data_IF_805718119843
#
_entry.id   IF_805718119843
#
_cell.length_a   1.000
_cell.length_b   1.000
_cell.length_c   1.000
_cell.angle_alpha   90.00
_cell.angle_beta   90.00
_cell.angle_gamma   90.00
#
_symmetry.space_group_name_H-M   'P 1'
#
loop_
_entity.id
_entity.type
_entity.pdbx_description
1 polymer ?
#
# COMPACT_ATOMS: atom_id res chain seq x y z
N UNK A 1 -1.72 -20.14 -57.66
CA UNK A 1 -1.10 -20.65 -58.51
C UNK A 1 -2.52 -21.33 -59.63
N UNK A 2 -2.97 -21.50 -59.37
CA UNK A 2 -4.45 -22.33 -60.26
C UNK A 2 -5.07 -20.61 -60.80
N UNK A 3 -5.23 -19.86 -60.03
CA UNK A 3 -5.91 -18.79 -60.47
C UNK A 3 -5.16 -17.95 -61.51
N UNK A 4 -3.97 -17.97 -61.68
CA UNK A 4 -3.33 -17.33 -62.91
C UNK A 4 -2.90 -17.67 -64.00
N UNK A 5 -3.11 -19.34 -63.60
CA UNK A 5 -3.26 -20.17 -64.87
C UNK A 5 -4.45 -19.88 -65.82
N UNK A 6 -5.30 -19.69 -64.94
CA UNK A 6 -6.63 -19.46 -65.44
C UNK A 6 -7.06 -18.03 -66.04
N UNK A 7 -6.30 -17.09 -66.07
CA UNK A 7 -6.06 -15.59 -65.97
C UNK A 7 -4.66 -14.81 -66.61
N UNK A 8 -4.21 -15.22 -67.69
CA UNK A 8 -2.73 -14.81 -67.76
C UNK A 8 -2.89 -13.31 -68.33
N UNK A 9 -3.87 -13.02 -68.25
CA UNK A 9 -3.80 -11.11 -68.20
C UNK A 9 -3.31 -11.12 -67.09
N UNK A 10 -3.39 -11.11 -65.59
CA UNK A 10 -3.51 -11.06 -64.31
C UNK A 10 -1.66 -11.09 -64.10
N UNK A 11 -0.55 -11.60 -65.01
CA UNK A 11 0.42 -11.63 -65.08
C UNK A 11 1.26 -10.54 -65.96
N UNK A 12 0.79 -10.86 -66.69
CA UNK A 12 1.05 -9.90 -68.25
C UNK A 12 0.63 -8.63 -68.13
N UNK A 13 -0.27 -7.90 -67.67
CA UNK A 13 -0.46 -6.76 -67.60
C UNK A 13 -0.77 -5.89 -65.92
N UNK A 14 -0.14 -6.92 -64.98
CA UNK A 14 0.67 -6.34 -63.76
C UNK A 14 2.14 -6.30 -63.34
N UNK A 15 2.61 -5.26 -62.84
CA UNK A 15 3.87 -5.65 -62.36
C UNK A 15 3.60 -6.12 -61.20
N UNK A 16 4.29 -7.20 -60.58
CA UNK A 16 4.39 -7.62 -59.64
C UNK A 16 5.19 -7.20 -58.53
N UNK A 17 4.54 -6.79 -57.39
CA UNK A 17 5.84 -6.27 -55.91
C UNK A 17 5.64 -7.27 -55.01
N UNK A 18 6.72 -7.54 -54.98
CA UNK A 18 6.98 -8.54 -54.23
C UNK A 18 6.85 -7.92 -52.43
N UNK A 19 6.53 -8.57 -51.38
CA UNK A 19 6.23 -8.34 -50.14
C UNK A 19 6.99 -9.42 -49.11
N UNK A 20 8.09 -9.16 -48.79
CA UNK A 20 8.64 -10.06 -47.65
C UNK A 20 8.35 -9.44 -46.19
N UNK A 21 8.51 -10.60 -45.13
CA UNK A 21 8.72 -10.29 -44.21
C UNK A 21 9.15 -9.03 -44.12
N UNK A 22 9.51 -8.39 -43.06
CA UNK A 22 10.23 -6.70 -42.14
C UNK A 22 11.60 -7.44 -42.03
N UNK A 23 12.06 -6.97 -42.58
CA UNK A 23 13.46 -7.04 -41.77
C UNK A 23 13.95 -6.10 -40.58
N UNK A 24 14.97 -6.90 -39.89
CA UNK A 24 15.50 -6.18 -38.73
C UNK A 24 15.53 -4.85 -38.65
N UNK A 25 15.92 -4.23 -39.66
CA UNK A 25 15.76 -2.65 -39.50
C UNK A 25 14.40 -2.05 -39.59
N UNK A 26 13.46 -2.62 -40.04
CA UNK A 26 12.28 -2.28 -40.28
C UNK A 26 11.32 -2.36 -38.77
N UNK A 27 11.64 -3.77 -38.05
CA UNK A 27 11.36 -3.61 -36.63
C UNK A 27 12.28 -2.94 -36.12
N UNK A 28 12.98 -2.75 -36.36
CA UNK A 28 13.59 -1.72 -34.98
C UNK A 28 12.81 0.10 -35.37
N UNK A 29 13.21 0.24 -36.81
CA UNK A 29 12.48 1.80 -36.59
C UNK A 29 10.90 1.95 -36.22
N UNK A 30 9.96 0.44 -36.41
CA UNK A 30 8.81 0.88 -35.95
C UNK A 30 8.84 0.84 -34.33
N UNK A 31 9.23 0.08 -34.04
CA UNK A 31 9.52 0.13 -32.43
C UNK A 31 10.58 1.44 -31.89
N UNK A 32 11.49 1.70 -32.39
CA UNK A 32 11.96 3.08 -31.69
C UNK A 32 11.00 3.90 -31.58
N UNK A 33 10.16 4.07 -32.77
CA UNK A 33 8.90 5.23 -32.99
C UNK A 33 7.99 4.79 -32.16
N UNK A 34 7.68 3.79 -31.88
CA UNK A 34 6.41 3.94 -30.87
C UNK A 34 7.54 4.00 -29.05
N UNK A 35 8.15 3.69 -28.97
CA UNK A 35 9.25 3.77 -27.54
C UNK A 35 9.56 5.25 -27.61
N UNK A 36 9.87 6.00 -28.62
CA UNK A 36 10.36 7.56 -28.68
C UNK A 36 8.75 8.26 -28.03
N UNK A 37 7.62 8.04 -28.40
CA UNK A 37 6.76 8.36 -27.92
C UNK A 37 6.70 8.30 -26.16
N UNK A 38 7.01 7.43 -25.64
CA UNK A 38 6.77 6.59 -24.27
C UNK A 38 7.92 7.14 -23.41
N UNK A 39 7.77 8.25 -22.98
CA UNK A 39 8.56 9.17 -22.19
C UNK A 39 8.94 8.50 -21.06
N UNK A 40 7.79 7.49 -20.72
CA UNK A 40 8.24 6.84 -19.53
C UNK A 40 9.66 6.11 -18.57
N UNK A 41 9.90 5.69 -20.23
CA UNK A 41 11.08 4.65 -20.20
C UNK A 41 12.42 5.57 -20.57
N UNK A 42 13.69 5.80 -19.89
CA UNK A 42 14.88 6.10 -19.81
C UNK A 42 15.77 6.07 -21.18
N UNK A 43 16.31 7.19 -21.26
CA UNK A 43 17.48 6.80 -22.84
C UNK A 43 17.99 6.12 -22.80
N UNK A 44 18.87 5.31 -21.56
CA UNK A 44 19.65 4.28 -21.32
C UNK A 44 19.56 3.13 -21.33
N UNK A 45 17.97 2.98 -21.22
CA UNK A 45 17.16 1.35 -21.68
C UNK A 45 16.81 1.14 -22.76
N UNK A 46 16.35 2.55 -23.39
CA UNK A 46 15.82 2.12 -24.78
C UNK A 46 15.60 1.38 -26.06
N UNK A 47 17.38 1.27 -26.00
CA UNK A 47 17.99 0.18 -27.15
C UNK A 47 18.35 -1.12 -26.49
N UNK A 48 18.29 -1.07 -25.19
CA UNK A 48 18.16 -2.92 -24.79
C UNK A 48 16.62 -3.33 -24.86
N UNK A 49 16.28 -2.44 -24.85
CA UNK A 49 14.45 -2.41 -25.15
C UNK A 49 13.66 -2.89 -26.44
N UNK A 50 14.07 -2.04 -27.30
CA UNK A 50 14.14 -2.37 -28.47
C UNK A 50 14.58 -3.77 -29.08
N UNK A 51 15.67 -3.84 -29.00
CA UNK A 51 16.68 -4.44 -29.65
C UNK A 51 15.86 -6.19 -28.89
N UNK A 52 15.41 -6.35 -27.56
CA UNK A 52 14.86 -7.16 -27.24
C UNK A 52 13.39 -7.46 -27.63
N UNK A 53 13.22 -6.42 -27.81
CA UNK A 53 11.14 -6.72 -28.44
C UNK A 53 11.61 -7.08 -29.94
N UNK A 54 12.67 -7.04 -30.77
CA UNK A 54 12.79 -7.49 -32.08
C UNK A 54 13.30 -9.18 -31.94
N UNK A 55 14.01 -9.64 -30.76
CA UNK A 55 14.38 -10.69 -30.62
C UNK A 55 13.24 -11.70 -30.00
N UNK A 56 12.30 -11.10 -29.62
CA UNK A 56 10.81 -11.54 -28.99
C UNK A 56 10.18 -12.26 -30.70
N UNK A 57 10.09 -10.65 -31.45
CA UNK A 57 9.87 -11.32 -32.84
C UNK A 57 9.98 -12.44 -33.74
N UNK A 58 11.55 -12.67 -33.77
CA UNK A 58 12.54 -12.85 -34.40
C UNK A 58 12.42 -14.63 -34.02
N UNK A 59 12.04 -14.34 -32.36
CA UNK A 59 11.63 -15.75 -31.81
C UNK A 59 10.67 -16.68 -32.09
N UNK A 60 9.50 -15.30 -32.01
CA UNK A 60 7.94 -16.28 -32.54
C UNK A 60 8.17 -16.68 -33.84
N UNK A 61 8.71 -15.47 -35.04
CA UNK A 61 8.35 -16.72 -36.31
C UNK A 61 9.25 -17.62 -36.33
N UNK A 62 10.52 -17.82 -36.15
CA UNK A 62 11.23 -19.19 -35.65
C UNK A 62 10.47 -20.19 -35.84
N UNK A 63 9.81 -20.03 -34.31
CA UNK A 63 8.59 -20.93 -33.66
C UNK A 63 7.65 -21.22 -34.10
N UNK A 64 6.98 -20.66 -34.95
CA UNK A 64 5.92 -20.50 -36.40
C UNK A 64 6.51 -21.50 -37.19
N UNK A 65 7.49 -21.81 -37.84
CA UNK A 65 8.38 -22.38 -38.45
C UNK A 65 8.52 -23.95 -38.38
N UNK A 66 8.82 -23.79 -36.85
CA UNK A 66 9.30 -25.39 -36.01
C UNK A 66 7.72 -26.05 -36.08
N UNK A 67 6.60 -25.03 -35.64
CA UNK A 67 5.56 -25.56 -35.03
C UNK A 67 4.90 -26.26 -36.15
N UNK A 68 4.89 -25.24 -37.40
CA UNK A 68 4.18 -25.74 -39.34
C UNK A 68 4.91 -27.07 -39.47
N UNK A 69 6.36 -27.39 -39.46
CA UNK A 69 7.59 -28.34 -39.66
C UNK A 69 6.92 -29.64 -38.59
N UNK A 70 6.73 -29.31 -37.29
CA UNK A 70 6.79 -30.56 -36.48
C UNK A 70 4.73 -31.02 -36.38
N UNK A 71 4.23 -30.09 -36.20
CA UNK A 71 2.52 -30.19 -36.16
C UNK A 71 1.62 -30.27 -37.20
N UNK A 72 2.43 -30.26 -38.48
CA UNK A 72 1.86 -29.59 -39.72
C UNK A 72 0.19 -28.53 -39.85
N UNK A 73 0.82 -28.08 -38.98
CA UNK A 73 -0.17 -27.36 -38.55
C UNK A 73 0.12 -25.98 -38.76
N UNK A 74 -0.34 -24.56 -39.62
CA UNK A 74 0.26 -23.23 -40.01
C UNK A 74 -0.11 -22.46 -38.92
N UNK A 75 1.09 -21.71 -38.34
CA UNK A 75 1.00 -20.63 -37.84
C UNK A 75 2.06 -19.49 -37.91
N UNK A 76 1.19 -18.18 -37.71
CA UNK A 76 2.20 -17.24 -38.45
C UNK A 76 1.99 -15.71 -37.16
N UNK A 77 3.73 -15.35 -37.05
CA UNK A 77 3.76 -13.77 -36.32
C UNK A 77 3.93 -13.37 -37.57
N UNK A 78 2.75 -12.48 -37.60
CA UNK A 78 2.41 -11.47 -38.76
C UNK A 78 3.18 -9.70 -38.25
N UNK A 79 3.60 -8.98 -38.98
CA UNK A 79 3.51 -7.66 -38.71
C UNK A 79 2.56 -6.99 -37.62
N UNK A 80 1.34 -6.91 -37.41
CA UNK A 80 0.20 -6.88 -37.10
C UNK A 80 0.18 -7.71 -35.25
N UNK A 81 0.72 -8.37 -35.20
CA UNK A 81 1.08 -9.22 -34.06
C UNK A 81 2.53 -8.06 -33.52
N UNK A 82 3.31 -7.91 -34.23
CA UNK A 82 4.00 -7.32 -33.57
C UNK A 82 4.01 -5.61 -32.92
N UNK A 83 2.89 -4.87 -33.66
CA UNK A 83 2.36 -3.53 -33.17
C UNK A 83 1.39 -4.55 -32.03
N UNK A 84 0.33 -5.28 -31.84
CA UNK A 84 -0.12 -5.36 -30.59
C UNK A 84 0.93 -5.99 -29.99
N UNK A 85 1.70 -6.35 -29.48
CA UNK A 85 2.49 -6.75 -28.85
C UNK A 85 3.24 -5.44 -28.52
N UNK A 86 3.90 -4.64 -29.04
CA UNK A 86 4.56 -3.39 -28.68
C UNK A 86 3.43 -2.29 -27.63
N UNK A 87 1.93 -2.60 -28.10
CA UNK A 87 0.92 -1.73 -27.92
C UNK A 87 0.87 -2.15 -26.33
N UNK A 88 0.01 -3.43 -26.00
CA UNK A 88 0.16 -4.57 -25.06
C UNK A 88 1.44 -4.07 -23.64
N UNK A 89 2.82 -4.18 -24.32
CA UNK A 89 3.44 -3.48 -23.57
C UNK A 89 3.78 -2.44 -22.63
N UNK A 90 3.63 -1.55 -24.37
CA UNK A 90 3.17 -0.09 -23.15
C UNK A 90 2.44 0.07 -22.16
N UNK A 91 1.04 -0.42 -22.51
CA UNK A 91 -0.17 -0.46 -21.45
C UNK A 91 0.14 -1.16 -20.38
N UNK A 92 0.62 -2.38 -20.44
CA UNK A 92 0.83 -2.99 -19.29
C UNK A 92 2.01 -2.17 -18.57
N UNK A 93 2.96 -1.86 -18.85
CA UNK A 93 4.41 -0.69 -18.07
C UNK A 93 3.81 0.19 -18.03
N UNK A 94 2.56 0.96 -18.36
CA UNK A 94 1.69 2.01 -17.46
C UNK A 94 1.07 1.88 -16.48
N UNK A 95 0.13 0.52 -16.44
CA UNK A 95 -0.47 0.01 -15.64
C UNK A 95 0.57 -0.33 -14.25
N UNK A 96 1.45 -0.84 -14.46
CA UNK A 96 2.34 -1.69 -13.53
C UNK A 96 2.91 -0.59 -12.72
N UNK A 97 3.50 0.62 -13.50
CA UNK A 97 4.04 1.47 -12.62
C UNK A 97 2.93 2.46 -11.73
N UNK A 98 1.88 2.67 -12.55
CA UNK A 98 0.59 3.52 -11.73
C UNK A 98 0.44 2.41 -10.41
N UNK A 99 0.68 1.42 -10.53
CA UNK A 99 0.15 0.17 -9.03
C UNK A 99 1.02 0.50 -8.27
N UNK A 100 2.54 0.73 -9.00
CA UNK A 100 4.23 0.64 -8.11
C UNK A 100 3.30 2.12 -7.15
N UNK A 101 3.16 3.33 -8.09
CA UNK A 101 3.06 4.63 -7.47
C UNK A 101 1.80 4.81 -6.70
N UNK A 102 0.88 3.75 -6.72
CA UNK A 102 -0.32 3.75 -5.66
C UNK A 102 0.56 2.85 -4.59
N UNK A 103 0.67 2.09 -4.44
CA UNK A 103 1.64 1.37 -2.91
C UNK A 103 2.76 1.80 -2.78
N UNK A 104 3.08 2.58 -3.34
CA UNK A 104 4.44 3.46 -2.85
C UNK A 104 3.58 4.67 -2.20
N UNK A 105 2.74 5.10 -2.40
CA UNK A 105 1.87 6.40 -1.89
C UNK A 105 1.10 5.97 -0.46
N UNK A 106 0.58 4.84 -0.50
CA UNK A 106 0.02 3.80 0.25
C UNK A 106 1.06 3.98 1.61
N UNK A 107 2.38 3.48 1.48
CA UNK A 107 3.38 3.19 2.29
C UNK A 107 3.60 4.45 2.90
N UNK A 108 4.15 5.23 2.34
CA UNK A 108 3.94 6.63 2.88
C UNK A 108 3.12 7.28 3.72
N UNK A 109 1.78 7.00 3.31
CA UNK A 109 0.78 7.65 4.34
C UNK A 109 0.79 6.69 5.63
N UNK A 110 1.22 5.49 5.46
CA UNK A 110 0.93 4.50 6.20
C UNK A 110 2.34 4.99 7.27
N UNK A 111 3.77 5.26 6.89
CA UNK A 111 4.56 5.66 7.86
C UNK A 111 4.08 7.07 8.31
N UNK A 112 3.39 7.95 7.77
CA UNK A 112 3.29 9.29 8.49
C UNK A 112 2.11 8.79 9.57
N UNK A 113 1.25 8.29 9.27
CA UNK A 113 0.53 7.71 10.77
C UNK A 113 0.45 6.84 11.75
N UNK A 114 2.01 6.52 11.28
CA UNK A 114 2.62 5.84 12.72
C UNK A 114 3.52 6.69 13.46
N UNK A 115 4.17 8.02 12.62
CA UNK A 115 4.88 8.68 13.35
C UNK A 115 3.88 9.74 14.22
N UNK A 116 2.89 9.89 13.99
CA UNK A 116 1.65 11.11 14.26
C UNK A 116 1.18 10.33 15.15
N UNK A 117 1.33 8.62 15.31
CA UNK A 117 0.71 7.92 17.05
C UNK A 117 1.65 7.95 17.66
N UNK A 118 3.19 7.93 17.13
CA UNK A 118 4.27 7.80 18.25
C UNK A 118 4.32 9.01 19.24
N UNK A 119 4.04 10.47 17.98
CA UNK A 119 4.16 11.51 19.22
C UNK A 119 2.99 11.61 19.72
N UNK A 120 1.64 11.27 19.47
CA UNK A 120 0.46 10.99 20.01
C UNK A 120 0.62 10.21 21.48
N UNK A 121 1.47 9.42 21.19
CA UNK A 121 1.05 8.44 22.86
C UNK A 121 2.28 9.20 23.79
N UNK A 122 3.37 9.82 23.35
CA UNK A 122 4.22 10.43 24.13
C UNK A 122 3.76 11.75 24.93
N UNK A 123 2.24 12.21 24.13
CA UNK A 123 1.77 13.51 24.58
C UNK A 123 0.71 12.66 25.97
N UNK A 124 0.24 11.86 25.33
CA UNK A 124 -0.72 10.76 26.28
C UNK A 124 0.38 10.14 27.76
N UNK A 125 1.51 10.00 27.49
CA UNK A 125 2.57 9.60 28.60
C UNK A 125 2.89 10.85 29.77
N UNK A 126 3.29 11.76 28.56
CA UNK A 126 3.02 13.14 29.96
C UNK A 126 1.98 13.31 30.39
N UNK A 127 0.97 13.74 29.80
CA UNK A 127 -0.32 14.16 30.58
C UNK A 127 -1.02 12.86 32.09
N UNK A 128 -0.59 11.53 31.26
CA UNK A 128 -0.76 10.50 32.78
C UNK A 128 0.51 10.74 33.51
N UNK A 129 1.28 10.58 33.64
CA UNK A 129 2.58 10.97 34.58
C UNK A 129 2.34 12.35 35.58
N UNK A 130 1.37 13.39 35.03
CA UNK A 130 0.60 14.99 35.70
C UNK A 130 -0.31 14.06 36.41
N UNK A 131 -0.80 13.33 35.85
CA UNK A 131 -2.19 13.37 36.65
C UNK A 131 -2.14 12.18 37.40
N UNK A 132 -0.98 11.25 37.29
CA UNK A 132 -0.85 10.32 38.82
C UNK A 132 -0.27 11.16 39.72
N UNK A 133 0.63 12.44 39.72
CA UNK A 133 1.23 12.99 40.82
C UNK A 133 -0.16 13.62 41.37
N UNK A 134 -0.75 13.74 40.45
CA UNK A 134 -1.88 15.49 41.11
C UNK A 134 -2.92 14.17 41.87
N UNK A 135 -3.49 13.09 41.32
CA UNK A 135 -4.21 12.21 42.29
C UNK A 135 -2.95 11.34 43.41
N UNK A 136 -1.84 11.57 43.60
CA UNK A 136 -1.26 10.97 44.53
C UNK A 136 -1.49 11.88 45.47
N UNK A 137 -1.58 13.15 45.62
CA UNK A 137 -1.40 14.54 45.87
C UNK A 137 -2.86 14.35 47.16
N UNK A 138 -4.31 14.63 45.99
CA UNK A 138 -5.31 14.34 46.45
C UNK A 138 -5.76 13.34 47.14
N UNK A 139 -5.28 12.34 46.72
CA UNK A 139 -5.63 11.18 47.62
C UNK A 139 -4.42 11.09 49.05
N UNK A 140 -3.35 11.54 49.25
CA UNK A 140 -3.22 11.66 50.16
C UNK A 140 -3.39 12.76 51.23
N UNK A 141 -3.95 13.62 50.81
CA UNK A 141 -5.20 15.19 51.48
C UNK A 141 -6.26 14.64 51.56
N UNK A 142 -7.28 13.20 51.31
CA UNK A 142 -8.23 12.89 51.53
C UNK A 142 -7.77 11.63 52.59
N UNK A 143 -6.95 11.07 52.85
CA UNK A 143 -6.09 10.42 53.81
C UNK A 143 -6.13 11.05 55.02
N UNK A 144 -5.50 11.95 55.47
CA UNK A 144 -5.24 12.69 56.30
C UNK A 144 -6.38 13.77 56.67
N UNK A 145 -7.55 13.90 55.98
CA UNK A 145 -8.89 14.58 56.40
C UNK A 145 -9.61 13.83 57.15
N UNK A 146 -9.58 12.37 56.79
CA UNK A 146 -9.98 10.60 56.84
C UNK A 146 -9.39 10.42 58.54
N UNK A 147 -8.28 10.91 58.81
CA UNK A 147 -7.20 10.68 59.62
C UNK A 147 -7.72 11.35 60.59
N UNK A 148 -8.00 12.97 60.24
CA UNK A 148 -8.40 13.99 61.29
C UNK A 148 -9.94 13.86 61.57
N UNK A 149 -10.83 13.11 60.74
CA UNK A 149 -12.02 13.47 61.58
C UNK A 149 -12.26 12.09 62.71
N UNK A 150 -11.35 10.63 62.56
CA UNK A 150 -11.47 10.20 63.03
C UNK A 150 -11.36 9.75 64.42
N UNK A 151 -9.93 10.79 64.56
CA UNK A 151 -9.64 11.08 65.81
C UNK A 151 -10.40 12.41 66.28
N UNK A 152 -11.53 13.18 66.12
CA UNK A 152 -12.63 14.27 66.26
C UNK A 152 -13.60 13.29 66.82
N UNK A 153 -14.06 12.43 65.73
CA UNK A 153 -15.24 11.36 66.43
C UNK A 153 -14.45 10.79 67.56
N UNK A 154 -13.65 9.64 67.25
CA UNK A 154 -13.12 9.27 68.39
C UNK A 154 -12.87 10.02 70.18
N UNK A 155 -13.10 11.01 69.85
CA UNK A 155 -12.61 11.94 71.05
C UNK A 155 -13.99 12.64 71.26
N UNK A 156 -15.03 12.75 69.89
CA UNK A 156 -15.99 12.96 70.69
C UNK A 156 -17.10 11.91 71.21
N UNK A 157 -17.02 10.41 70.43
CA UNK A 157 -17.42 9.66 71.19
C UNK A 157 -16.80 9.53 72.79
N UNK A 158 -15.48 9.74 73.03
CA UNK A 158 -15.40 9.57 74.63
C UNK A 158 -15.72 10.65 75.38
N UNK A 159 -16.08 11.89 74.88
CA UNK A 159 -16.50 12.71 75.46
C UNK A 159 -17.66 12.72 75.92
N UNK A 160 -18.67 12.10 75.07
CA UNK A 160 -20.46 11.67 75.22
C UNK A 160 -20.15 10.52 76.28
N UNK A 161 -19.47 9.72 76.36
CA UNK A 161 -19.37 8.54 77.01
C UNK A 161 -19.09 9.21 78.61
N UNK A 162 -18.19 9.24 78.60
CA UNK A 162 -17.85 10.89 79.84
C UNK A 162 -18.67 11.52 80.56
N UNK A 163 -19.80 12.12 79.24
CA UNK A 163 -21.24 12.95 79.93
C UNK A 163 -22.26 11.82 80.25
N UNK A 164 -22.05 10.86 79.75
CA UNK A 164 -23.16 10.04 79.78
C UNK A 164 -23.04 9.60 81.80
N UNK A 165 -21.81 9.00 81.83
CA UNK A 165 -20.92 8.68 83.27
C UNK A 165 -21.47 9.68 84.00
N UNK A 166 -21.31 10.82 84.29
CA UNK A 166 -21.49 12.31 84.60
C UNK A 166 -22.81 11.81 85.46
N UNK A 167 -23.98 11.63 84.09
CA UNK A 167 -25.40 12.22 84.34
C UNK A 167 -25.65 10.80 85.26
N UNK A 168 -25.27 9.69 84.96
CA UNK A 168 -25.54 8.23 85.82
C UNK A 168 -24.94 8.52 87.28
N UNK A 169 -24.11 8.95 87.60
CA UNK A 169 -22.91 9.27 89.14
C UNK A 169 -24.07 10.66 89.90
N UNK A 170 -24.41 11.75 88.74
CA UNK A 170 -25.22 12.88 89.06
C UNK A 170 -26.80 11.91 89.35
N UNK A 171 -27.81 11.20 88.70
CA UNK A 171 -28.61 10.64 89.03
C UNK A 171 -28.53 9.40 90.40
N UNK A 172 -27.41 8.49 90.39
CA UNK A 172 -27.10 7.98 91.59
C UNK A 172 -26.80 9.02 92.47
N UNK A 173 -26.55 10.01 92.75
CA UNK A 173 -26.27 11.00 94.21
C UNK A 173 -27.63 11.46 94.00
N UNK A 174 -28.93 11.44 93.27
CA UNK A 174 -29.82 12.14 93.76
C UNK A 174 -31.16 11.20 93.81
N UNK A 175 -30.44 9.97 93.87
CA UNK A 175 -31.47 8.53 94.66
C UNK A 175 -31.13 8.50 96.21
N UNK A 176 -30.12 9.41 96.83
CA UNK A 176 -29.47 9.21 98.43
C UNK A 176 -30.01 10.12 99.20
N UNK A 177 -30.86 11.28 98.54
CA UNK A 177 -31.61 12.70 99.29
C UNK A 177 -33.13 11.72 99.76
#
# INVERSE_FOLDING_TARGET
MLQTRNFPALINNTTIDYFARWPQQALYAVAEHFISDFKLITNEFKNNIIEHMIMVHESANFYCDLYTEKMHRSAYATPKNYLDFIHTFIQLYKQKKDDLLKQAERLNVGIIRIDEASILIQEMDRKLEKQRKELAIKTQKCDDLLSEITTLTAKQTERKSRALEKKQIVDEQLIII
#
